data_IF_032224158419
#
_entry.id   IF_032224158419
#
_cell.length_a   1.000
_cell.length_b   1.000
_cell.length_c   1.000
_cell.angle_alpha   90.00
_cell.angle_beta   90.00
_cell.angle_gamma   90.00
#
_symmetry.space_group_name_H-M   'P 1'
#
loop_
_entity.id
_entity.type
_entity.pdbx_description
1 polymer ?
#
# COMPACT_ATOMS: atom_id res chain seq x y z
N UNK A 1 -9.98 7.47 -1.76
CA UNK A 1 -11.59 7.90 -1.41
C UNK A 1 -12.40 6.57 -1.92
N UNK A 2 -13.44 6.46 -1.13
CA UNK A 2 -14.56 5.47 -1.34
C UNK A 2 -15.97 5.52 -1.37
N UNK A 3 -16.85 5.38 -1.67
CA UNK A 3 -18.76 5.90 -1.81
C UNK A 3 -19.07 7.12 -1.77
N UNK A 4 -18.46 7.70 -2.63
CA UNK A 4 -18.50 9.12 -3.33
C UNK A 4 -19.80 9.13 -4.01
N UNK A 5 -20.67 10.13 -3.89
CA UNK A 5 -22.36 10.30 -4.37
C UNK A 5 -21.94 9.40 -5.62
N UNK A 6 -22.86 9.19 -6.13
CA UNK A 6 -23.11 7.97 -7.62
C UNK A 6 -22.24 7.15 -7.87
N UNK A 7 -21.23 6.47 -6.72
CA UNK A 7 -20.70 5.66 -6.41
C UNK A 7 -21.23 4.21 -6.78
N UNK A 8 -21.26 3.61 -8.19
CA UNK A 8 -21.63 2.61 -8.08
C UNK A 8 -21.33 1.22 -7.57
N UNK A 9 -21.76 -0.23 -7.32
CA UNK A 9 -20.97 -1.38 -7.34
C UNK A 9 -19.51 -2.10 -8.36
N UNK A 10 -20.07 -1.53 -9.49
CA UNK A 10 -18.94 -1.63 -10.78
C UNK A 10 -17.85 -0.73 -10.40
N UNK A 11 -18.19 0.47 -10.43
CA UNK A 11 -17.04 1.55 -10.75
C UNK A 11 -16.25 1.27 -8.94
N UNK A 12 -16.86 0.61 -7.80
CA UNK A 12 -16.34 0.52 -6.72
C UNK A 12 -15.40 -1.41 -7.11
N UNK A 13 -15.97 -2.07 -8.18
CA UNK A 13 -14.95 -3.15 -8.14
C UNK A 13 -14.06 -3.02 -9.37
N UNK A 14 -14.27 -1.81 -9.89
CA UNK A 14 -12.72 -0.98 -11.05
C UNK A 14 -12.09 -0.49 -9.70
N UNK A 15 -12.22 -0.56 -8.88
CA UNK A 15 -11.70 0.64 -7.67
C UNK A 15 -10.20 -0.29 -7.38
N UNK A 16 -11.47 -1.99 -7.11
CA UNK A 16 -10.41 -3.26 -6.28
C UNK A 16 -9.19 -3.83 -7.28
N UNK A 17 -9.79 -3.70 -8.63
CA UNK A 17 -9.27 -4.37 -9.70
C UNK A 17 -8.18 -3.20 -10.11
N UNK A 18 -8.09 -2.18 -9.57
CA UNK A 18 -7.17 -1.25 -9.73
C UNK A 18 -6.37 -0.93 -8.89
N UNK A 19 -6.57 -1.85 -7.35
CA UNK A 19 -5.56 -2.27 -6.57
C UNK A 19 -4.84 -3.18 -6.54
N UNK A 20 -5.35 -4.14 -7.15
CA UNK A 20 -4.84 -5.17 -7.56
C UNK A 20 -3.81 -5.53 -8.78
N UNK A 21 -4.31 -4.80 -9.82
CA UNK A 21 -3.39 -4.74 -11.39
C UNK A 21 -2.52 -3.59 -11.34
N UNK A 22 -2.41 -2.52 -10.39
CA UNK A 22 -1.21 -1.70 -10.53
C UNK A 22 -0.53 -2.17 -9.07
N UNK A 23 -0.74 -3.06 -8.18
CA UNK A 23 -0.13 -3.78 -6.77
C UNK A 23 0.15 -3.00 -6.05
N UNK A 24 -1.20 -1.80 -5.95
CA UNK A 24 -0.94 -1.14 -4.44
C UNK A 24 -1.05 -1.53 -3.46
N UNK A 25 -0.16 -1.68 -2.61
CA UNK A 25 0.43 -2.15 -0.98
C UNK A 25 -0.21 -1.48 -0.11
N UNK A 26 -0.33 -0.26 -0.17
CA UNK A 26 -0.84 0.45 1.09
C UNK A 26 -1.60 1.50 0.87
N UNK A 27 -2.82 0.72 0.12
CA UNK A 27 -3.55 2.48 -0.59
C UNK A 27 -4.43 2.89 0.77
N UNK A 28 -4.39 4.33 0.30
CA UNK A 28 -4.63 5.63 1.29
C UNK A 28 -6.22 5.63 1.39
N UNK A 29 -7.00 4.51 1.81
CA UNK A 29 -8.11 4.52 1.94
C UNK A 29 -9.33 5.46 2.82
N UNK A 30 -9.77 6.49 2.32
CA UNK A 30 -11.33 7.06 3.62
C UNK A 30 -12.37 7.10 2.58
N UNK A 31 -13.73 6.95 3.82
CA UNK A 31 -15.18 6.87 3.40
C UNK A 31 -14.94 8.27 2.59
N UNK A 32 -15.75 8.86 2.09
CA UNK A 32 -16.60 9.90 1.54
C UNK A 32 -17.43 10.37 2.84
N UNK A 33 -16.71 11.61 3.37
CA UNK A 33 -17.82 12.55 4.30
C UNK A 33 -18.53 13.14 4.11
N UNK A 34 -19.85 13.80 3.68
CA UNK A 34 -20.75 14.61 3.71
C UNK A 34 -20.89 15.77 4.01
N UNK A 35 -19.85 17.28 3.30
CA UNK A 35 -19.80 18.11 4.29
C UNK A 35 -20.66 19.26 3.24
N UNK A 36 -21.25 20.15 4.55
CA UNK A 36 -22.30 20.83 3.50
C UNK A 36 -22.34 22.45 2.98
N UNK A 37 -22.91 22.86 1.96
CA UNK A 37 -22.09 23.72 1.07
C UNK A 37 -21.16 22.80 -0.34
N UNK A 38 -21.12 21.60 -0.32
CA UNK A 38 -20.52 21.10 -1.12
C UNK A 38 -21.07 20.83 -2.56
N UNK A 39 -20.24 21.06 -3.76
CA UNK A 39 -21.84 20.04 -4.86
C UNK A 39 -21.81 18.57 -4.41
N UNK A 40 -20.51 17.83 -4.22
CA UNK A 40 -21.25 16.55 -3.53
C UNK A 40 -22.45 16.74 -2.83
N UNK A 41 -22.13 17.45 -1.90
CA UNK A 41 -23.52 16.70 -0.63
C UNK A 41 -24.87 17.22 -1.47
N UNK A 42 -24.69 18.15 -3.09
CA UNK A 42 -26.36 18.00 -3.13
C UNK A 42 -26.69 17.03 -4.64
N UNK A 43 -25.55 16.61 -4.57
CA UNK A 43 -26.53 15.01 -5.53
C UNK A 43 -27.01 14.16 -5.18
N UNK A 44 -28.11 13.91 -5.38
CA UNK A 44 -29.56 12.83 -4.36
C UNK A 44 -28.92 11.62 -4.45
N UNK A 45 -28.03 11.02 -5.58
CA UNK A 45 -27.77 9.67 -5.45
C UNK A 45 -26.78 8.76 -4.48
N UNK A 46 -26.72 9.69 -2.77
CA UNK A 46 -25.63 8.87 -2.25
C UNK A 46 -25.25 7.61 -1.56
N UNK A 47 -24.16 7.12 -1.10
CA UNK A 47 -23.86 6.12 -0.66
C UNK A 47 -24.33 5.86 1.07
N UNK A 48 -25.21 4.77 1.20
CA UNK A 48 -25.57 5.25 2.85
C UNK A 48 -24.05 4.43 3.36
N UNK A 49 -24.07 4.83 4.57
CA UNK A 49 -22.88 5.09 5.96
C UNK A 49 -22.17 3.65 6.05
N UNK A 50 -23.07 2.15 5.42
CA UNK A 50 -22.65 1.05 5.92
C UNK A 50 -21.97 0.70 4.83
N UNK A 51 -22.53 0.66 3.46
CA UNK A 51 -22.15 0.69 2.29
C UNK A 51 -20.27 1.34 2.15
N UNK A 52 -20.48 2.89 2.51
CA UNK A 52 -19.03 2.89 2.62
C UNK A 52 -18.19 2.58 3.52
N UNK A 53 -18.35 2.05 4.82
CA UNK A 53 -17.55 1.71 5.28
C UNK A 53 -17.13 0.16 4.97
N UNK A 54 -18.20 -0.76 4.48
CA UNK A 54 -17.80 -1.87 3.83
C UNK A 54 -16.76 -1.70 2.90
N UNK A 55 -16.59 -0.76 1.94
CA UNK A 55 -16.13 -0.21 1.01
C UNK A 55 -14.78 -0.12 1.34
N UNK A 56 -14.73 0.63 2.26
CA UNK A 56 -13.59 1.38 3.15
C UNK A 56 -12.63 -0.05 3.60
N UNK A 57 -13.55 -0.94 4.07
CA UNK A 57 -12.50 -1.94 4.64
C UNK A 57 -12.08 -3.12 3.74
N UNK A 58 -12.84 -3.54 3.06
CA UNK A 58 -12.61 -3.91 1.74
C UNK A 58 -11.46 -3.67 0.53
N UNK A 59 -11.23 -2.29 0.47
CA UNK A 59 -10.39 -1.59 0.06
C UNK A 59 -8.68 -2.07 0.34
N UNK A 60 -8.79 -1.96 1.69
CA UNK A 60 -8.00 -2.08 3.06
C UNK A 60 -7.60 -3.73 2.83
N UNK A 61 -8.08 -4.09 2.95
CA UNK A 61 -7.94 -5.99 2.81
C UNK A 61 -7.61 -6.13 1.57
N UNK A 62 -8.20 -5.82 0.45
CA UNK A 62 -7.25 -5.58 -1.50
C UNK A 62 -5.65 -5.37 -0.81
N UNK A 63 -5.83 -4.04 -0.31
CA UNK A 63 -3.68 -4.30 -0.53
C UNK A 63 -3.59 -4.92 0.55
N UNK A 64 -3.59 -5.10 1.71
CA UNK A 64 -3.01 -6.10 2.50
C UNK A 64 -2.31 -7.53 1.57
N UNK A 65 -3.37 -8.26 0.72
CA UNK A 65 -3.51 -9.52 0.13
C UNK A 65 -2.08 -8.90 -0.90
N UNK A 66 -2.35 -7.85 -1.80
CA UNK A 66 -1.27 -6.94 -2.63
C UNK A 66 -0.19 -7.04 -1.92
N UNK A 67 0.15 -6.84 -0.71
CA UNK A 67 1.16 -6.70 0.15
C UNK A 67 1.90 -7.82 -0.04
N UNK A 68 0.93 -8.83 1.19
CA UNK A 68 1.32 -10.42 1.23
C UNK A 68 2.18 -11.02 -0.33
N UNK A 69 1.19 -10.97 -1.07
CA UNK A 69 2.14 -11.19 -2.68
C UNK A 69 2.82 -10.61 -3.09
N UNK A 70 3.46 -9.51 -3.26
CA UNK A 70 4.49 -8.62 -3.32
C UNK A 70 5.69 -9.18 -2.24
N UNK A 71 5.32 -8.69 -1.42
CA UNK A 71 6.70 -9.09 -0.46
C UNK A 71 7.09 -10.30 -0.20
N UNK A 72 5.98 -11.57 -0.09
CA UNK A 72 6.43 -13.15 -1.08
C UNK A 72 7.14 -13.29 -2.22
N UNK A 73 7.36 -12.07 -3.01
CA UNK A 73 7.93 -12.24 -4.31
C UNK A 73 9.92 -11.76 -4.12
N UNK A 74 9.67 -10.93 -3.35
CA UNK A 74 10.86 -10.73 -2.37
C UNK A 74 11.57 -11.37 -1.45
N UNK A 75 10.88 -12.17 -1.16
CA UNK A 75 11.96 -13.20 0.13
C UNK A 75 12.93 -13.92 -0.50
N UNK A 76 13.58 -14.03 -0.28
CA UNK A 76 14.84 -14.89 -0.54
C UNK A 76 15.48 -14.26 -1.62
N UNK A 77 15.20 -13.11 -2.07
CA UNK A 77 15.85 -11.88 -3.43
C UNK A 77 16.99 -11.49 -2.99
N UNK A 78 18.27 -11.65 -4.00
CA UNK A 78 18.99 -10.54 -3.59
C UNK A 78 19.12 -8.85 -3.85
N UNK A 79 18.71 -8.06 -3.57
CA UNK A 79 18.62 -6.40 -4.20
C UNK A 79 18.98 -5.52 -3.54
N UNK A 80 19.27 -4.68 -3.87
CA UNK A 80 19.38 -2.95 -3.10
C UNK A 80 19.05 -2.39 -2.37
N UNK A 81 19.41 -2.21 -1.35
CA UNK A 81 18.52 -1.35 -0.53
C UNK A 81 19.16 0.15 -0.14
N UNK A 82 18.22 1.34 -0.14
CA UNK A 82 18.78 2.37 0.07
C UNK A 82 18.44 2.50 1.99
N UNK A 83 19.39 2.75 2.44
CA UNK A 83 19.14 2.98 4.19
C UNK A 83 19.65 4.80 4.38
N UNK A 84 19.10 5.17 5.65
CA UNK A 84 19.60 6.78 6.35
C UNK A 84 20.40 6.14 7.40
N UNK A 85 20.56 5.01 7.91
CA UNK A 85 21.20 4.49 9.26
C UNK A 85 22.69 4.40 8.42
N UNK A 86 23.50 5.20 9.54
CA UNK A 86 25.04 5.36 9.14
C UNK A 86 25.44 3.92 10.43
N UNK A 87 25.68 2.76 9.13
CA UNK A 87 26.80 1.82 9.52
C UNK A 87 25.94 1.10 10.81
N UNK A 88 25.04 -0.08 10.64
CA UNK A 88 23.98 -0.64 11.81
C UNK A 88 24.11 -1.83 11.10
N UNK A 89 24.23 -3.24 11.91
CA UNK A 89 24.45 -4.60 11.55
C UNK A 89 22.74 -5.02 11.14
N UNK A 90 22.02 -4.37 11.45
CA UNK A 90 20.63 -4.17 11.16
C UNK A 90 19.94 -3.53 11.09
N UNK A 91 19.88 -2.70 9.74
CA UNK A 91 18.76 -1.32 9.19
C UNK A 91 17.19 -1.64 9.45
N UNK A 92 17.11 -1.05 10.82
CA UNK A 92 15.91 -0.73 10.91
C UNK A 92 14.55 0.19 9.87
N UNK A 93 15.38 0.75 9.26
CA UNK A 93 14.73 2.02 8.25
C UNK A 93 15.06 1.73 6.92
N UNK A 94 15.38 -0.11 6.46
CA UNK A 94 15.88 -0.02 5.30
C UNK A 94 14.21 -0.08 3.84
N UNK A 95 14.32 0.85 3.12
CA UNK A 95 13.78 0.17 1.37
C UNK A 95 13.86 -0.58 0.46
N UNK A 96 13.01 -1.28 0.00
CA UNK A 96 13.48 -1.60 -1.50
C UNK A 96 13.33 -0.24 -2.39
N UNK A 97 13.46 -0.44 -3.44
CA UNK A 97 13.34 0.58 -4.53
C UNK A 97 11.86 0.67 -4.94
N UNK A 98 10.99 -0.12 -4.57
CA UNK A 98 9.48 0.25 -4.66
C UNK A 98 9.09 1.47 -3.09
N UNK A 99 10.39 1.73 -2.43
CA UNK A 99 9.70 2.09 -1.12
C UNK A 99 9.05 0.83 0.15
N UNK A 100 8.76 0.01 -0.26
CA UNK A 100 8.63 -1.25 0.46
C UNK A 100 9.14 -1.09 1.89
N UNK A 101 8.84 -1.20 2.91
CA UNK A 101 9.49 -1.19 4.27
C UNK A 101 9.65 -2.45 4.61
N UNK A 102 11.30 -2.58 4.68
CA UNK A 102 12.06 -4.28 5.16
C UNK A 102 13.22 -3.84 6.40
N UNK A 103 12.74 -5.14 6.96
CA UNK A 103 14.06 -5.09 7.90
C UNK A 103 15.34 -6.11 7.36
N UNK A 104 16.44 -5.22 7.66
CA UNK A 104 17.54 -6.12 6.52
C UNK A 104 19.06 -6.69 7.69
N UNK A 105 18.94 -8.13 8.16
CA UNK A 105 20.26 -8.13 8.99
C UNK A 105 21.38 -8.30 7.68
N UNK A 106 22.56 -7.79 7.70
CA UNK A 106 23.60 -7.73 7.08
C UNK A 106 24.55 -9.00 6.94
N UNK A 107 24.10 -9.68 5.95
CA UNK A 107 25.16 -11.43 5.92
C UNK A 107 26.62 -10.96 5.63
N UNK A 108 27.05 -10.27 4.62
CA UNK A 108 28.16 -9.75 3.79
C UNK A 108 28.24 -8.43 2.99
N UNK A 109 29.11 -7.10 3.84
CA UNK A 109 29.18 -6.05 3.18
C UNK A 109 29.88 -6.37 2.44
N UNK A 110 29.41 -6.34 0.59
CA UNK A 110 30.22 -5.38 -0.29
C UNK A 110 29.73 -4.16 -0.39
N UNK A 111 30.51 -3.16 -0.39
CA UNK A 111 30.15 -1.76 -0.28
C UNK A 111 30.39 -1.45 -2.01
N UNK A 112 29.56 -1.11 -2.47
CA UNK A 112 29.64 -0.07 -3.94
C UNK A 112 28.89 1.06 -3.20
N UNK A 113 29.38 2.26 -2.66
CA UNK A 113 28.57 3.11 -1.69
C UNK A 113 27.70 3.15 -0.90
N UNK A 114 26.52 3.37 -0.86
CA UNK A 114 25.48 3.36 0.49
C UNK A 114 24.63 2.01 -0.23
N UNK A 115 24.88 1.74 -1.11
CA UNK A 115 24.01 0.08 -1.85
C UNK A 115 25.01 -1.21 -1.10
N UNK A 116 23.64 -1.97 -0.34
CA UNK A 116 24.19 -3.61 0.11
C UNK A 116 23.29 -4.84 -0.46
N UNK A 117 23.46 -5.56 -0.47
CA UNK A 117 22.92 -6.91 -0.88
C UNK A 117 22.29 -7.13 0.32
N UNK A 118 21.08 -7.93 0.31
CA UNK A 118 20.08 -8.18 1.57
C UNK A 118 19.29 -10.18 1.29
N UNK A 119 19.08 -10.56 2.26
CA UNK A 119 18.32 -11.52 2.27
C UNK A 119 16.73 -11.15 2.64
N UNK A 120 15.32 -11.15 2.12
CA UNK A 120 14.48 -10.58 3.17
C UNK A 120 14.04 -12.07 3.53
N UNK A 121 14.16 -12.11 4.85
CA UNK A 121 13.75 -13.09 6.09
C UNK A 121 12.20 -12.57 6.27
N UNK A 122 11.40 -13.82 6.84
CA UNK A 122 9.58 -13.79 6.73
C UNK A 122 9.74 -12.47 8.01
#
# INVERSE_FOLDING_TARGET
MVGFPTETEEQFADTLRAIETLEICYPHVFPYSIRGGTPASRIPRQVDPTSRKRRGALARARGQRVRERVFARHLNSITSVWSSDRAVEIAKNARLTNYLPVRVEVGERRVWGNACRYVLLE
#
